data_IF_298960229358
#
_entry.id   IF_298960229358
#
_cell.length_a   1.000
_cell.length_b   1.000
_cell.length_c   1.000
_cell.angle_alpha   90.00
_cell.angle_beta   90.00
_cell.angle_gamma   90.00
#
_symmetry.space_group_name_H-M   'P 1'
#
loop_
_entity.id
_entity.type
_entity.pdbx_description
1 polymer ?
#
# COMPACT_ATOMS: atom_id res chain seq x y z
N UNK A 1 -3.40 -4.27 -7.04
CA UNK A 1 -3.33 -3.01 -6.04
C UNK A 1 -1.71 -2.22 -7.15
N UNK A 2 -2.03 -1.42 -7.13
CA UNK A 2 -1.47 -0.30 -7.92
C UNK A 2 -0.35 0.26 -6.55
N UNK A 3 0.78 -0.30 -6.73
CA UNK A 3 1.92 0.39 -5.40
C UNK A 3 2.76 1.04 -6.08
N UNK A 4 2.30 2.17 -5.36
CA UNK A 4 3.32 3.42 -6.23
C UNK A 4 5.11 3.93 -5.11
N UNK A 5 5.00 3.58 -4.12
CA UNK A 5 6.10 3.18 -2.97
C UNK A 5 6.97 2.21 -3.28
N UNK A 6 8.39 2.34 -3.76
CA UNK A 6 9.83 1.87 -4.21
C UNK A 6 9.64 0.68 -2.39
N UNK A 7 10.27 -0.56 -2.33
CA UNK A 7 10.62 -1.15 -1.65
C UNK A 7 9.89 -1.98 -0.94
N UNK A 8 8.31 -1.54 -0.66
CA UNK A 8 6.94 -2.10 -0.17
C UNK A 8 6.41 -2.91 -0.65
N UNK A 9 5.96 -4.07 -0.05
CA UNK A 9 6.18 -5.49 -0.64
C UNK A 9 4.78 -6.32 -0.03
N UNK A 10 4.30 -5.28 1.29
CA UNK A 10 3.23 -5.90 1.97
C UNK A 10 1.71 -5.87 1.33
N UNK A 11 1.45 -5.37 0.58
CA UNK A 11 0.44 -5.69 -0.69
C UNK A 11 0.11 -6.61 -1.58
N UNK A 12 1.30 -6.84 -1.76
CA UNK A 12 1.62 -7.90 -2.62
C UNK A 12 1.48 -9.16 -2.10
N UNK A 13 2.08 -9.59 -0.58
CA UNK A 13 1.37 -10.60 -0.12
C UNK A 13 0.29 -10.34 0.60
N UNK A 14 -0.38 -9.52 1.12
CA UNK A 14 -1.73 -9.64 1.36
C UNK A 14 -2.79 -10.18 0.03
N UNK A 15 -2.31 -9.46 -1.37
CA UNK A 15 -2.99 -10.40 -2.46
C UNK A 15 -2.60 -11.68 -2.94
N UNK A 16 -1.60 -12.35 -2.31
CA UNK A 16 -1.39 -13.98 -2.59
C UNK A 16 -1.74 -14.27 -1.18
N UNK A 17 -1.93 -14.36 -0.34
CA UNK A 17 -1.67 -15.02 0.85
C UNK A 17 -3.40 -14.98 1.32
N UNK A 18 -4.19 -13.70 1.42
CA UNK A 18 -5.42 -13.38 1.90
C UNK A 18 -6.77 -13.00 0.29
N UNK A 19 -5.95 -13.87 -0.67
CA UNK A 19 -7.09 -13.48 -2.05
C UNK A 19 -8.58 -13.64 -1.58
N UNK A 20 -9.01 -14.35 -1.21
CA UNK A 20 -10.17 -15.13 -0.71
C UNK A 20 -10.96 -13.92 0.31
N UNK A 21 -10.46 -13.97 1.66
CA UNK A 21 -10.59 -12.79 2.37
C UNK A 21 -10.79 -11.28 1.62
N UNK A 22 -9.67 -10.97 0.70
CA UNK A 22 -9.83 -9.56 -0.08
C UNK A 22 -11.16 -10.17 -1.29
N UNK A 23 -11.70 -10.60 -1.92
CA UNK A 23 -12.51 -10.87 -3.09
C UNK A 23 -14.24 -10.81 -1.64
N UNK A 24 -13.92 -11.40 -0.64
CA UNK A 24 -14.90 -11.62 0.42
C UNK A 24 -15.32 -10.44 0.77
N UNK A 25 -14.61 -9.67 1.31
CA UNK A 25 -14.17 -7.82 1.65
C UNK A 25 -14.79 -7.23 0.25
N UNK A 26 -14.52 -7.18 -0.68
CA UNK A 26 -14.94 -6.53 -1.79
C UNK A 26 -16.58 -7.13 -2.00
N UNK A 27 -16.72 -7.74 -2.09
CA UNK A 27 -18.29 -8.76 -1.84
C UNK A 27 -19.39 -8.17 -1.03
N UNK A 28 -18.67 -8.14 -0.07
CA UNK A 28 -19.49 -7.09 1.55
C UNK A 28 -18.98 -5.77 0.77
N UNK A 29 -18.24 -5.25 0.35
CA UNK A 29 -18.45 -3.79 0.18
C UNK A 29 -19.64 -3.45 -1.21
N UNK A 30 -19.54 -4.91 -2.08
CA UNK A 30 -20.75 -4.78 -3.31
C UNK A 30 -22.51 -4.43 -2.86
N UNK A 31 -22.26 -5.47 -1.66
CA UNK A 31 -23.20 -5.36 -1.26
C UNK A 31 -24.09 -4.62 -0.64
N UNK A 32 -23.71 -3.10 -0.49
CA UNK A 32 -24.20 -1.95 0.29
C UNK A 32 -25.05 -1.15 -1.32
N UNK A 33 -24.69 -1.49 -2.47
CA UNK A 33 -24.53 -0.87 -3.66
C UNK A 33 -25.38 -2.14 -4.85
N UNK A 34 -26.36 -1.10 -5.28
CA UNK A 34 -27.04 -2.32 -6.26
C UNK A 34 -26.53 -1.69 -7.61
N UNK A 35 -25.81 -0.90 -7.70
CA UNK A 35 -25.20 -0.60 -9.03
C UNK A 35 -23.72 -0.92 -9.59
N UNK A 36 -23.16 -0.63 -8.42
CA UNK A 36 -21.56 -0.51 -8.25
C UNK A 36 -21.00 -2.08 -8.74
N UNK A 37 -19.74 -1.61 -9.43
CA UNK A 37 -18.55 -2.09 -9.86
C UNK A 37 -17.64 -2.27 -9.14
N UNK A 38 -17.00 -3.63 -8.86
CA UNK A 38 -15.77 -3.58 -7.77
C UNK A 38 -14.26 -3.85 -8.87
N UNK A 39 -13.33 -3.31 -8.70
CA UNK A 39 -12.38 -3.43 -9.70
C UNK A 39 -10.96 -3.56 -9.06
N UNK A 40 -10.36 -4.68 -8.99
CA UNK A 40 -9.13 -5.24 -8.36
C UNK A 40 -8.10 -4.95 -9.50
N UNK A 41 -7.43 -3.35 -9.47
CA UNK A 41 -6.50 -2.58 -10.07
C UNK A 41 -5.23 -3.24 -10.12
N UNK A 42 -4.80 -4.09 -10.75
CA UNK A 42 -3.54 -4.56 -9.94
C UNK A 42 -1.97 -4.62 -11.49
N UNK A 43 -0.93 -4.04 -10.88
CA UNK A 43 0.50 -3.94 -11.53
C UNK A 43 0.49 -4.99 -12.29
N UNK A 44 0.71 -4.80 -14.19
CA UNK A 44 1.07 -6.50 -14.73
C UNK A 44 2.36 -6.75 -13.79
N UNK A 45 3.18 -6.26 -13.15
CA UNK A 45 4.60 -7.03 -12.66
C UNK A 45 4.22 -7.99 -11.34
N UNK A 46 2.89 -8.26 -11.67
CA UNK A 46 2.10 -8.81 -10.26
C UNK A 46 1.56 -10.27 -11.32
N UNK A 47 1.49 -11.11 -12.08
CA UNK A 47 1.15 -11.64 -12.96
C UNK A 47 0.21 -13.05 -12.03
N UNK A 48 0.92 -13.42 -10.90
CA UNK A 48 0.62 -14.36 -10.27
C UNK A 48 -0.67 -13.57 -9.35
N UNK A 49 -0.81 -12.95 -8.58
CA UNK A 49 -2.15 -12.14 -8.08
C UNK A 49 -3.23 -12.06 -9.29
N UNK A 50 -3.09 -10.93 -10.17
CA UNK A 50 -3.95 -11.49 -11.20
C UNK A 50 -4.73 -12.67 -11.63
N UNK A 51 -3.73 -13.71 -11.82
CA UNK A 51 -3.79 -14.72 -12.35
C UNK A 51 -5.26 -15.30 -11.42
N UNK A 52 -4.74 -15.37 -10.06
CA UNK A 52 -5.57 -15.62 -8.42
C UNK A 52 -6.94 -14.67 -8.71
N UNK A 53 -6.88 -13.67 -8.68
CA UNK A 53 -7.82 -12.87 -8.50
C UNK A 53 -9.14 -13.19 -9.89
N UNK A 54 -8.41 -13.15 -11.28
CA UNK A 54 -9.60 -13.46 -12.19
C UNK A 54 -10.23 -14.93 -12.02
N UNK A 55 -9.36 -16.25 -11.60
CA UNK A 55 -9.99 -17.71 -10.78
C UNK A 55 -11.34 -17.52 -9.94
N UNK A 56 -10.65 -16.14 -8.71
CA UNK A 56 -11.94 -16.17 -7.77
C UNK A 56 -13.11 -15.61 -8.32
N UNK A 57 -12.69 -14.40 -9.31
CA UNK A 57 -13.68 -13.79 -9.54
C UNK A 57 -14.55 -13.76 -11.02
N UNK A 58 -14.22 -15.03 -11.77
CA UNK A 58 -14.95 -15.56 -12.83
C UNK A 58 -16.31 -15.37 -12.94
N UNK A 59 -16.89 -15.91 -11.40
CA UNK A 59 -18.56 -15.90 -12.04
C UNK A 59 -19.01 -14.97 -10.58
N UNK A 60 -18.44 -14.02 -11.29
CA UNK A 60 -19.36 -12.60 -10.07
C UNK A 60 -19.10 -11.54 -11.42
N UNK A 61 -20.35 -11.27 -11.70
CA UNK A 61 -20.90 -10.73 -12.68
C UNK A 61 -20.47 -8.47 -12.11
N UNK A 62 -20.29 -8.06 -11.14
CA UNK A 62 -19.82 -7.48 -10.95
C UNK A 62 -18.41 -6.98 -10.29
N UNK A 63 -17.53 -8.17 -10.25
CA UNK A 63 -16.72 -8.00 -10.06
C UNK A 63 -15.61 -7.97 -11.22
N UNK A 64 -14.11 -6.96 -11.36
CA UNK A 64 -13.61 -6.97 -12.50
C UNK A 64 -12.12 -6.94 -11.90
N UNK A 65 -11.25 -7.62 -12.50
CA UNK A 65 -9.40 -7.18 -12.12
C UNK A 65 -8.98 -6.72 -13.95
N UNK A 66 -8.37 -5.46 -13.93
CA UNK A 66 -8.07 -4.42 -14.51
C UNK A 66 -6.14 -4.34 -14.16
N UNK A 67 -5.58 -5.38 -14.89
CA UNK A 67 -3.95 -5.15 -15.58
C UNK A 67 -3.62 -4.44 -15.83
N UNK A 68 -2.69 -3.06 -15.00
CA UNK A 68 -2.15 -1.86 -14.98
C UNK A 68 -0.48 -1.91 -15.95
N UNK A 69 -0.17 -1.03 -16.13
CA UNK A 69 0.93 -0.75 -16.38
C UNK A 69 1.65 -0.65 -15.05
N UNK A 70 3.03 -1.39 -15.05
CA UNK A 70 3.49 -0.89 -13.54
C UNK A 70 4.54 0.94 -14.20
N UNK A 71 3.93 1.61 -13.61
CA UNK A 71 5.04 2.93 -13.56
C UNK A 71 4.70 4.09 -12.69
N UNK A 72 5.14 4.46 -12.12
CA UNK A 72 4.85 6.00 -11.37
C UNK A 72 4.34 6.85 -11.37
N UNK A 73 3.20 7.27 -11.35
CA UNK A 73 2.33 7.07 -10.04
C UNK A 73 0.96 6.16 -10.10
N UNK A 74 1.47 5.34 -10.45
CA UNK A 74 -0.12 4.26 -11.15
C UNK A 74 -1.12 4.00 -9.90
N UNK A 75 -0.82 4.01 -8.76
CA UNK A 75 -1.33 3.88 -7.35
C UNK A 75 -1.96 5.00 -6.47
N UNK A 76 -1.33 6.07 -7.32
CA UNK A 76 -1.99 7.65 -7.09
C UNK A 76 -3.34 7.77 -7.21
N UNK A 77 -4.62 7.64 -6.25
CA UNK A 77 -5.66 7.75 -6.34
C UNK A 77 -6.41 7.84 -7.61
N UNK A 78 -6.29 9.45 -7.72
CA UNK A 78 -6.40 9.95 -9.18
C UNK A 78 -5.96 9.28 -10.73
N UNK A 79 -4.74 9.30 -10.79
CA UNK A 79 -4.14 8.29 -11.53
C UNK A 79 -5.22 6.79 -12.02
N UNK A 80 -4.94 6.13 -10.90
CA UNK A 80 -5.96 5.14 -10.81
C UNK A 80 -7.66 4.76 -11.43
N UNK A 81 -7.98 5.87 -10.82
CA UNK A 81 -9.61 6.40 -11.45
C UNK A 81 -9.01 6.51 -13.02
N UNK A 82 -8.52 7.36 -12.96
CA UNK A 82 -8.66 7.75 -14.54
C UNK A 82 -8.18 6.47 -15.37
N UNK A 83 -7.11 5.56 -15.29
CA UNK A 83 -6.76 4.44 -15.48
C UNK A 83 -7.53 3.42 -15.70
N UNK A 84 -8.51 3.29 -14.86
CA UNK A 84 -9.64 2.49 -14.83
C UNK A 84 -10.39 2.92 -15.45
N UNK A 85 -11.43 3.96 -15.20
CA UNK A 85 -12.54 4.32 -15.47
C UNK A 85 -12.56 5.38 -16.93
N UNK A 86 -11.45 6.05 -16.57
CA UNK A 86 -11.54 7.42 -18.12
C UNK A 86 -11.91 8.66 -17.36
N UNK A 87 -12.31 8.15 -16.05
CA UNK A 87 -12.65 9.64 -15.69
C UNK A 87 -11.72 10.28 -14.99
N UNK A 88 -11.89 11.70 -15.24
CA UNK A 88 -10.42 12.89 -14.60
C UNK A 88 -10.90 13.68 -13.84
N UNK A 89 -10.53 13.51 -12.37
CA UNK A 89 -10.64 14.24 -11.63
C UNK A 89 -9.75 15.64 -11.20
N UNK A 90 -9.76 16.53 -10.90
CA UNK A 90 -9.07 17.82 -10.72
C UNK A 90 -8.40 17.79 -8.82
N UNK A 91 -7.70 18.64 -8.90
CA UNK A 91 -7.33 18.88 -7.64
C UNK A 91 -8.43 19.11 -6.28
N UNK A 92 -9.08 19.78 -6.82
CA UNK A 92 -10.49 20.29 -6.07
C UNK A 92 -11.86 19.01 -6.00
N UNK A 93 -11.61 18.06 -6.71
CA UNK A 93 -12.38 16.78 -6.64
C UNK A 93 -12.42 15.78 -5.55
N UNK A 94 -13.02 15.67 -5.37
CA UNK A 94 -13.35 13.76 -4.87
C UNK A 94 -12.85 12.81 -5.40
N UNK A 95 -12.69 11.94 -5.37
CA UNK A 95 -13.27 10.88 -5.68
C UNK A 95 -14.53 10.17 -6.07
N UNK A 96 -14.90 10.46 -5.37
CA UNK A 96 -17.06 10.18 -4.65
C UNK A 96 -17.32 11.12 -6.36
N UNK A 97 -16.76 12.46 -6.29
CA UNK A 97 -17.40 13.62 -7.61
C UNK A 97 -17.21 12.84 -9.23
N UNK A 98 -16.35 11.82 -9.12
CA UNK A 98 -15.84 10.82 -9.88
C UNK A 98 -17.09 9.66 -10.39
N UNK A 99 -17.79 9.10 -8.96
CA UNK A 99 -18.42 8.19 -8.51
C UNK A 99 -17.53 7.26 -8.34
N UNK A 100 -16.63 7.39 -7.48
CA UNK A 100 -15.37 6.07 -7.58
C UNK A 100 -15.24 6.18 -5.79
N UNK A 101 -15.20 5.32 -5.81
CA UNK A 101 -14.26 4.79 -4.11
C UNK A 101 -13.22 4.04 -3.99
N UNK A 102 -11.71 4.74 -3.90
CA UNK A 102 -10.69 3.86 -3.68
C UNK A 102 -10.43 3.39 -2.50
N UNK A 103 -10.05 1.98 -2.44
CA UNK A 103 -9.31 1.42 -0.81
C UNK A 103 -8.37 0.41 -1.39
N UNK A 104 -7.42 0.35 -0.24
CA UNK A 104 -6.06 -0.52 -0.25
C UNK A 104 -6.83 -2.11 -0.18
N UNK A 105 -6.42 -2.94 -0.29
CA UNK A 105 -6.29 -4.20 -0.40
C UNK A 105 -6.28 -4.76 1.27
N UNK A 106 -5.65 -4.44 1.92
CA UNK A 106 -5.60 -4.67 2.99
C UNK A 106 -6.98 -3.60 4.23
N UNK A 107 -7.54 -3.05 4.06
CA UNK A 107 -8.86 -2.73 4.08
C UNK A 107 -9.98 -3.53 3.32
N UNK A 108 -9.94 -3.90 2.31
CA UNK A 108 -10.55 -5.00 1.94
C UNK A 108 -10.54 -6.57 3.02
N UNK A 109 -9.71 -6.78 3.02
CA UNK A 109 -9.93 -7.85 4.49
C UNK A 109 -9.82 -7.80 5.52
N UNK A 110 -9.60 -6.37 5.79
CA UNK A 110 -10.12 -5.77 7.58
C UNK A 110 -11.25 -6.00 7.17
N UNK A 111 -11.98 -5.35 6.25
CA UNK A 111 -13.65 -5.30 6.30
C UNK A 111 -14.12 -6.63 6.47
N UNK A 112 -13.53 -7.79 5.79
CA UNK A 112 -13.73 -9.19 5.99
C UNK A 112 -13.61 -9.30 7.26
N UNK A 113 -12.58 -9.66 7.89
CA UNK A 113 -12.32 -9.69 9.41
C UNK A 113 -13.23 -9.29 10.51
N UNK A 114 -13.76 -7.78 9.81
CA UNK A 114 -14.40 -7.19 10.61
C UNK A 114 -16.25 -7.74 10.45
N UNK A 115 -16.70 -7.80 9.31
CA UNK A 115 -18.08 -7.97 9.72
C UNK A 115 -18.33 -9.86 9.35
N UNK A 116 -17.26 -10.62 9.24
CA UNK A 116 -17.25 -12.21 8.98
C UNK A 116 -16.92 -12.92 10.29
N UNK A 117 -16.03 -12.01 11.20
CA UNK A 117 -15.54 -12.35 12.28
C UNK A 117 -15.21 -11.58 13.45
N UNK A 118 -15.85 -10.61 13.39
CA UNK A 118 -16.43 -9.47 14.56
C UNK A 118 -14.48 -8.94 14.91
N UNK A 119 -13.68 -8.95 14.45
CA UNK A 119 -12.31 -8.82 14.63
C UNK A 119 -12.03 -7.05 14.33
N UNK A 120 -11.39 -6.46 15.16
CA UNK A 120 -10.83 -5.30 14.70
C UNK A 120 -9.67 -5.05 14.14
N UNK A 121 -9.59 -3.92 13.75
CA UNK A 121 -7.82 -4.01 13.31
C UNK A 121 -6.88 -3.55 14.50
N UNK A 122 -6.62 -4.73 15.04
CA UNK A 122 -5.73 -4.63 15.68
C UNK A 122 -4.07 -4.72 15.40
N UNK A 123 -4.03 -5.70 14.03
CA UNK A 123 -2.65 -6.33 13.41
C UNK A 123 -2.66 -5.53 11.79
N UNK A 124 -1.55 -5.51 11.69
CA UNK A 124 -1.35 -5.03 9.85
C UNK A 124 0.11 -5.66 9.30
N UNK A 125 0.15 -6.16 8.24
CA UNK A 125 1.71 -6.96 7.62
C UNK A 125 2.15 -5.33 7.09
N UNK A 126 3.90 -5.68 7.65
CA UNK A 126 4.77 -4.77 7.31
C UNK A 126 5.50 -4.86 6.71
N UNK A 127 6.33 -4.23 5.77
CA UNK A 127 7.24 -4.41 5.19
C UNK A 127 8.24 -3.89 6.26
N UNK A 128 9.57 -4.83 6.31
CA UNK A 128 10.70 -4.13 6.81
C UNK A 128 12.12 -4.38 5.97
N UNK A 129 12.55 -3.42 5.28
CA UNK A 129 13.26 -3.75 3.91
C UNK A 129 14.60 -2.36 4.14
N UNK A 130 14.91 -2.38 3.17
CA UNK A 130 16.69 -1.85 3.20
C UNK A 130 17.76 -2.50 3.21
N UNK A 131 18.69 -1.83 2.68
CA UNK A 131 20.10 -2.58 2.22
C UNK A 131 20.91 -2.86 3.62
N UNK A 132 20.18 -2.01 4.86
CA UNK A 132 21.06 -1.79 5.71
C UNK A 132 19.86 -3.14 7.02
N UNK A 133 18.67 -3.60 6.53
CA UNK A 133 18.47 -5.20 7.58
C UNK A 133 18.89 -6.62 7.05
N UNK A 134 18.82 -7.05 8.25
CA UNK A 134 19.90 -8.46 7.83
C UNK A 134 18.58 -9.47 6.94
N UNK A 135 17.25 -9.70 7.84
CA UNK A 135 16.63 -10.39 6.88
C UNK A 135 15.27 -9.74 6.34
N UNK A 136 15.62 -9.19 5.35
CA UNK A 136 13.73 -8.14 4.84
C UNK A 136 12.97 -8.76 4.61
N UNK A 137 11.25 -8.83 4.91
CA UNK A 137 10.87 -9.26 4.58
C UNK A 137 9.29 -8.19 5.37
N UNK A 138 8.34 -9.14 5.21
CA UNK A 138 6.85 -8.98 5.05
C UNK A 138 6.69 -9.54 6.64
N UNK A 139 5.82 -8.76 8.07
CA UNK A 139 5.91 -9.15 8.80
C UNK A 139 4.29 -8.81 9.55
N UNK A 140 3.65 -9.96 10.06
CA UNK A 140 2.31 -9.23 10.71
C UNK A 140 2.90 -9.00 12.44
N UNK A 141 2.41 -8.16 12.67
CA UNK A 141 2.49 -7.58 13.83
C UNK A 141 1.56 -6.33 14.35
N UNK A 142 1.08 -6.56 15.67
CA UNK A 142 0.17 -6.02 16.95
C UNK A 142 0.90 -4.10 16.24
N UNK A 143 -0.50 -3.48 15.85
CA UNK A 143 -0.82 -2.16 16.17
C UNK A 143 -0.12 -1.78 17.72
N UNK A 144 1.07 -0.94 17.96
CA UNK A 144 1.43 -0.32 18.83
C UNK A 144 3.06 -1.42 19.24
N UNK A 145 3.09 -2.04 18.51
CA UNK A 145 4.51 -2.93 18.23
C UNK A 145 5.68 -1.76 17.56
N UNK A 146 6.94 -1.55 18.79
CA UNK A 146 7.91 -0.14 18.53
C UNK A 146 8.76 -0.95 16.78
N UNK A 147 9.72 -0.17 16.36
CA UNK A 147 9.81 0.00 15.09
C UNK A 147 10.96 -1.14 15.68
N UNK A 148 11.71 -0.64 17.10
CA UNK A 148 13.00 -1.95 17.29
C UNK A 148 12.72 -3.31 17.42
N UNK A 149 11.47 -3.89 17.88
CA UNK A 149 10.83 -4.73 17.68
C UNK A 149 10.38 -5.55 16.47
N UNK A 150 10.07 -4.46 14.90
CA UNK A 150 10.26 -4.99 13.77
C UNK A 150 11.47 -5.50 13.38
N UNK A 151 12.71 -4.47 13.64
CA UNK A 151 13.89 -4.45 12.93
C UNK A 151 14.59 -5.84 13.76
N UNK A 152 14.16 -6.46 14.88
CA UNK A 152 14.60 -7.46 15.76
C UNK A 152 14.44 -8.42 15.00
N UNK A 153 13.29 -8.37 14.63
CA UNK A 153 12.41 -9.65 13.88
C UNK A 153 12.92 -10.20 12.35
N UNK A 154 13.14 -8.49 12.13
CA UNK A 154 14.05 -9.26 10.60
C UNK A 154 15.47 -9.09 10.90
N UNK A 155 15.92 -9.69 11.99
CA UNK A 155 17.28 -10.11 11.92
C UNK A 155 18.34 -8.79 12.65
N UNK A 156 17.77 -7.81 12.81
CA UNK A 156 18.43 -6.46 13.20
C UNK A 156 18.98 -5.79 11.79
N UNK A 157 19.87 -5.20 11.92
CA UNK A 157 21.06 -4.04 11.40
C UNK A 157 22.47 -5.16 11.34
N UNK A 158 22.34 -5.56 9.32
CA UNK A 158 23.77 -6.00 8.84
C UNK A 158 24.57 -4.40 8.96
N UNK A 159 24.10 -3.45 8.89
CA UNK A 159 24.91 -2.55 8.70
C UNK A 159 24.69 -1.01 9.35
N UNK A 160 25.27 -0.54 9.74
CA UNK A 160 24.50 0.77 10.27
C UNK A 160 23.73 1.54 9.44
N UNK A 161 22.58 2.03 9.63
CA UNK A 161 21.80 3.10 8.31
C UNK A 161 22.21 4.76 8.21
N UNK A 162 22.59 4.94 7.34
CA UNK A 162 22.63 6.61 7.44
C UNK A 162 21.06 7.06 6.98
N UNK A 163 20.08 6.50 6.84
CA UNK A 163 18.60 6.73 7.11
C UNK A 163 17.46 5.56 7.96
N UNK A 164 16.67 6.21 8.52
CA UNK A 164 15.59 4.96 8.85
C UNK A 164 14.33 5.71 8.52
N UNK A 165 13.55 5.50 7.83
CA UNK A 165 11.83 6.00 7.24
C UNK A 165 11.05 5.16 7.58
N UNK A 166 9.68 5.50 8.19
CA UNK A 166 8.69 4.91 8.12
C UNK A 166 7.50 5.64 7.04
N UNK A 167 7.61 3.83 6.22
CA UNK A 167 6.65 4.13 4.86
C UNK A 167 7.79 3.68 4.30
N UNK A 168 7.35 4.26 2.64
CA UNK A 168 8.27 4.50 1.56
C UNK A 168 9.24 5.49 1.71
N UNK A 169 10.07 5.64 0.53
CA UNK A 169 11.14 6.68 0.06
C UNK A 169 10.36 7.82 -0.44
N UNK A 170 8.86 7.95 -0.64
CA UNK A 170 8.65 8.71 -1.62
C UNK A 170 7.21 9.56 -0.65
N UNK A 171 6.48 8.96 0.22
CA UNK A 171 5.88 9.37 1.09
C UNK A 171 6.48 9.34 3.00
N UNK A 172 7.10 8.47 2.66
CA UNK A 172 7.37 8.44 4.19
C UNK A 172 7.99 9.34 4.90
N UNK A 173 8.48 9.13 6.48
CA UNK A 173 9.48 10.11 7.10
C UNK A 173 10.53 9.63 7.84
N UNK A 174 11.36 10.38 8.12
CA UNK A 174 12.37 10.16 8.52
C UNK A 174 12.35 10.01 9.84
N UNK A 175 13.01 8.78 10.35
CA UNK A 175 13.47 8.48 11.71
C UNK A 175 14.12 9.14 12.50
N UNK A 176 14.49 9.83 13.67
CA UNK A 176 15.68 9.10 14.71
C UNK A 176 15.95 8.24 15.52
N UNK A 177 14.67 7.60 15.41
CA UNK A 177 15.06 6.31 16.44
C UNK A 177 13.68 5.25 16.01
N UNK A 178 14.12 4.41 16.81
CA UNK A 178 13.19 2.62 16.49
C UNK A 178 12.08 3.11 17.57
N UNK A 179 12.48 3.38 18.56
CA UNK A 179 11.42 3.26 20.35
C UNK A 179 10.17 4.25 20.00
N UNK A 180 9.54 4.15 19.01
CA UNK A 180 8.32 4.55 18.33
C UNK A 180 7.35 3.57 18.44
N UNK A 181 6.15 3.69 18.10
CA UNK A 181 5.13 2.80 18.45
C UNK A 181 4.89 2.68 17.24
N UNK A 182 4.59 1.46 16.71
CA UNK A 182 3.54 1.46 14.99
C UNK A 182 2.08 1.71 15.00
N UNK A 183 1.57 2.23 13.91
CA UNK A 183 0.14 2.92 14.11
C UNK A 183 -0.35 2.48 13.22
N UNK A 184 -1.76 2.30 13.10
CA UNK A 184 -2.97 1.87 11.58
C UNK A 184 -2.12 2.39 10.42
N UNK A 185 -1.61 3.47 10.03
CA UNK A 185 -0.81 4.16 9.22
C UNK A 185 0.31 3.25 8.60
N UNK A 186 1.03 3.00 9.75
CA UNK A 186 2.36 2.46 9.62
C UNK A 186 2.50 1.11 8.23
N UNK A 187 3.44 1.14 7.05
CA UNK A 187 2.95 0.42 5.51
C UNK A 187 4.79 -0.47 6.13
N UNK A 188 5.31 0.47 6.52
CA UNK A 188 6.91 -0.41 6.53
C UNK A 188 8.36 0.61 7.76
N UNK A 189 8.96 -0.23 7.18
CA UNK A 189 10.20 0.16 7.92
C UNK A 189 11.41 0.13 6.91
N UNK A 190 11.82 1.20 6.28
CA UNK A 190 12.93 1.27 5.03
C UNK A 190 14.25 1.65 5.60
N UNK A 191 15.15 0.68 5.34
CA UNK A 191 16.35 1.35 6.55
C UNK A 191 17.53 1.31 5.72
N UNK A 192 17.93 2.34 4.84
CA UNK A 192 19.31 2.75 4.22
C UNK A 192 20.85 2.92 4.47
N UNK A 193 21.68 2.37 3.82
CA UNK A 193 22.76 2.80 4.20
C UNK A 193 23.12 4.33 3.44
N UNK A 194 24.67 4.73 3.77
CA UNK A 194 25.24 5.73 2.65
C UNK A 194 24.97 5.36 1.69
N UNK A 195 25.34 4.06 0.75
CA UNK A 195 25.90 3.87 -0.19
C UNK A 195 24.21 4.11 -1.55
N UNK A 196 22.90 3.75 -0.60
CA UNK A 196 21.37 4.00 -0.94
C UNK A 196 21.09 5.40 -0.85
N UNK A 197 21.52 6.15 -0.03
CA UNK A 197 21.19 7.38 0.36
C UNK A 197 21.82 8.30 -0.40
N UNK A 198 21.52 9.08 -1.34
CA UNK A 198 21.78 10.24 -2.20
C UNK A 198 22.33 11.14 -1.55
N UNK A 199 23.44 11.79 -2.07
CA UNK A 199 24.17 13.38 -1.64
C UNK A 199 23.20 14.21 -1.44
N UNK A 200 22.11 14.54 -1.00
CA UNK A 200 21.26 15.43 -0.66
C UNK A 200 21.38 16.80 -1.11
N UNK A 201 22.54 17.36 -0.75
CA UNK A 201 22.54 18.57 -1.15
C UNK A 201 23.53 18.70 -2.49
N UNK A 202 23.60 17.63 -3.42
CA UNK A 202 24.25 17.42 -4.93
C UNK A 202 23.03 17.68 -5.98
N UNK A 203 22.19 16.89 -5.36
CA UNK A 203 20.74 16.48 -6.23
C UNK A 203 19.92 17.03 -5.76
N UNK A 204 19.85 18.15 -4.68
CA UNK A 204 18.28 18.73 -4.36
C UNK A 204 17.63 19.67 -5.59
N UNK A 205 16.78 19.55 -6.27
CA UNK A 205 16.02 20.75 -6.85
C UNK A 205 14.72 21.23 -6.40
N UNK A 206 14.68 22.22 -6.71
CA UNK A 206 13.25 23.04 -6.27
C UNK A 206 12.10 21.93 -6.73
N UNK A 207 11.00 22.21 -5.79
CA UNK A 207 10.02 21.40 -5.74
C UNK A 207 9.30 21.99 -7.47
N UNK A 208 9.17 20.91 -8.44
CA UNK A 208 8.50 21.68 -9.58
C UNK A 208 6.84 21.67 -9.78
N UNK A 209 6.36 21.44 -8.79
CA UNK A 209 4.65 21.83 -8.23
C UNK A 209 3.97 20.59 -9.03
N UNK A 210 4.31 19.70 -9.35
CA UNK A 210 3.52 18.69 -9.85
C UNK A 210 2.38 18.08 -9.01
N UNK A 211 2.73 18.15 -8.45
CA UNK A 211 1.32 17.64 -7.22
C UNK A 211 1.31 15.83 -7.76
N UNK A 212 2.07 15.35 -7.75
CA UNK A 212 1.92 13.95 -7.86
C UNK A 212 1.49 12.75 -6.32
N UNK A 213 2.66 13.27 -5.78
CA UNK A 213 2.57 13.24 -4.39
C UNK A 213 1.80 13.09 -3.69
N UNK A 214 1.14 13.80 -4.00
CA UNK A 214 -0.18 14.77 -3.19
C UNK A 214 -1.62 13.98 -3.52
N UNK A 215 -1.48 12.85 -4.41
CA UNK A 215 -2.47 12.54 -4.81
C UNK A 215 -1.87 10.83 -4.30
N UNK A 216 -1.22 10.59 -3.72
CA UNK A 216 -1.56 9.43 -3.25
C UNK A 216 -2.52 9.15 -1.71
N UNK A 217 -2.64 7.91 -1.76
CA UNK A 217 -4.12 7.50 -0.33
C UNK A 217 -2.94 8.11 0.74
N UNK A 218 -1.99 7.92 0.76
CA UNK A 218 -0.93 8.41 2.21
C UNK A 218 -1.51 10.37 2.52
N UNK A 219 -1.54 10.34 1.75
CA UNK A 219 -2.08 12.10 1.60
C UNK A 219 -3.18 12.68 2.08
N UNK A 220 -4.34 11.35 1.91
CA UNK A 220 -5.77 11.78 2.58
C UNK A 220 -6.04 11.48 3.80
N UNK A 221 -4.69 10.51 4.62
CA UNK A 221 -5.53 10.39 6.08
C UNK A 221 -4.73 11.39 7.29
N UNK A 222 -4.59 12.47 6.74
CA UNK A 222 -4.72 13.49 7.81
C UNK A 222 -5.60 14.27 8.11
#
# INVERSE_FOLDING_TARGET
CAECEPYLTSDYRIMLDHTEELVEGMRIILSMFEHAKGVFAVENNKPDCIAKLLELTKDEPRMEVAPLMTKYPQGGERQLIYAVTKRAINSKMLPADAGCIVDNVATMVAVYHAVKEGKPVTSRIFTVTGDAVEDPGNFEFLIGTSFQELLDAAGGFKEQPEKIISGGPMMGFSMFGLDVPTTKTTSALLCMTKDEVAEADADATACINCCLLYTSDAADEE
#
